data_IF_180657719731
#
_entry.id   IF_180657719731
#
_cell.length_a   1.000
_cell.length_b   1.000
_cell.length_c   1.000
_cell.angle_alpha   90.00
_cell.angle_beta   90.00
_cell.angle_gamma   90.00
#
_symmetry.space_group_name_H-M   'P 1'
#
loop_
_entity.id
_entity.type
_entity.pdbx_description
1 polymer ?
#
# COMPACT_ATOMS: atom_id res chain seq x y z
N UNK A 1 -10.71 4.98 -7.75
CA UNK A 1 -10.20 3.79 -7.76
C UNK A 1 -10.09 3.01 -6.22
N UNK A 2 -9.18 3.62 -5.46
CA UNK A 2 -9.63 3.00 -4.05
C UNK A 2 -10.33 3.08 -2.96
N UNK A 3 -11.41 4.10 -3.24
CA UNK A 3 -12.18 4.11 -2.00
C UNK A 3 -13.60 3.44 -2.96
N UNK A 4 -13.86 3.09 -3.71
CA UNK A 4 -14.59 1.89 -4.80
C UNK A 4 -14.38 0.87 -4.67
N UNK A 5 -13.47 -0.05 -4.46
CA UNK A 5 -12.85 -0.82 -4.45
C UNK A 5 -13.27 -1.54 -2.70
N UNK A 6 -12.54 -0.36 -1.96
CA UNK A 6 -13.17 -0.90 -0.14
C UNK A 6 -14.59 -0.73 -0.47
N UNK A 7 -15.87 -0.16 -0.89
CA UNK A 7 -16.92 -0.24 -0.79
C UNK A 7 -17.07 -1.60 -1.27
N UNK A 8 -16.58 -1.95 -2.57
CA UNK A 8 -17.19 -3.17 -3.39
C UNK A 8 -16.81 -4.58 -2.41
N UNK A 9 -15.27 -4.28 -2.25
CA UNK A 9 -15.09 -5.52 -1.10
C UNK A 9 -15.71 -5.80 0.42
N UNK A 10 -16.42 -4.77 1.04
CA UNK A 10 -16.87 -4.57 1.94
C UNK A 10 -18.28 -5.14 1.78
N UNK A 11 -19.27 -4.76 0.77
CA UNK A 11 -20.49 -4.91 -0.12
C UNK A 11 -20.54 -6.76 0.18
N UNK A 12 -19.40 -6.77 -0.79
CA UNK A 12 -19.04 -8.49 -1.33
C UNK A 12 -18.88 -8.79 0.01
N UNK A 13 -18.25 -8.91 1.14
CA UNK A 13 -18.34 -9.75 2.26
C UNK A 13 -19.42 -10.29 3.34
N UNK A 14 -20.17 -8.68 2.96
CA UNK A 14 -21.30 -8.26 3.88
C UNK A 14 -22.55 -9.62 3.42
N UNK A 15 -22.14 -9.56 1.71
CA UNK A 15 -23.06 -10.95 1.06
C UNK A 15 -22.49 -12.29 1.10
N UNK A 16 -21.38 -12.60 1.92
CA UNK A 16 -20.50 -13.61 2.61
C UNK A 16 -20.15 -13.96 0.99
N UNK A 17 -19.58 -13.42 0.11
CA UNK A 17 -18.75 -13.61 -0.77
C UNK A 17 -17.27 -13.80 -0.85
N UNK A 18 -16.80 -14.74 -1.23
CA UNK A 18 -15.23 -14.61 -1.19
C UNK A 18 -14.30 -13.35 -1.86
N UNK A 19 -13.58 -12.75 -1.04
CA UNK A 19 -12.51 -11.71 -1.94
C UNK A 19 -12.54 -11.68 -3.42
N UNK A 20 -13.06 -10.70 -3.94
CA UNK A 20 -12.95 -10.79 -5.19
C UNK A 20 -11.56 -10.03 -6.15
N UNK A 21 -11.70 -9.64 -7.33
CA UNK A 21 -10.59 -8.86 -7.70
C UNK A 21 -10.13 -7.49 -7.21
N UNK A 22 -11.29 -6.74 -6.61
CA UNK A 22 -11.48 -5.69 -5.77
C UNK A 22 -10.57 -5.32 -4.51
N UNK A 23 -10.08 -6.92 -3.99
CA UNK A 23 -9.04 -6.92 -2.40
C UNK A 23 -7.76 -6.98 -3.40
N UNK A 24 -7.31 -7.57 -4.37
CA UNK A 24 -6.29 -7.30 -5.01
C UNK A 24 -5.92 -5.98 -5.53
N UNK A 25 -7.07 -4.91 -6.42
CA UNK A 25 -7.10 -3.92 -6.13
C UNK A 25 -6.87 -2.98 -4.96
N UNK A 26 -7.63 -3.24 -4.12
CA UNK A 26 -7.25 -2.77 -2.64
C UNK A 26 -6.20 -2.14 -2.07
N UNK A 27 -5.33 -3.84 -1.98
CA UNK A 27 -4.07 -3.98 -1.33
C UNK A 27 -3.01 -2.65 -2.51
N UNK A 28 -3.03 -3.47 -4.12
CA UNK A 28 -2.44 -2.45 -5.08
C UNK A 28 -2.22 -1.05 -4.80
N UNK A 29 -3.45 -0.41 -4.60
CA UNK A 29 -3.62 0.96 -4.37
C UNK A 29 -3.53 1.41 -3.27
N UNK A 30 -3.65 0.70 -2.00
CA UNK A 30 -3.07 1.28 -0.61
C UNK A 30 -1.55 1.13 -0.72
N UNK A 31 -1.38 0.10 -1.07
CA UNK A 31 0.48 0.39 -0.58
C UNK A 31 0.66 1.34 -1.57
N UNK A 32 0.45 1.70 -2.85
CA UNK A 32 0.95 2.59 -3.80
C UNK A 32 0.41 3.85 -2.61
N UNK A 33 -0.60 4.21 -2.62
CA UNK A 33 -0.76 5.11 -1.92
C UNK A 33 -0.20 5.80 -0.68
N UNK A 34 0.27 4.55 0.53
CA UNK A 34 0.79 4.84 1.34
C UNK A 34 2.42 4.92 1.14
N UNK A 35 3.04 4.38 -0.03
CA UNK A 35 4.27 4.49 -0.64
C UNK A 35 4.24 6.50 -0.57
N UNK A 36 3.78 7.15 -1.53
CA UNK A 36 3.66 8.56 -1.89
C UNK A 36 3.15 9.35 -1.02
N UNK A 37 2.67 8.93 -0.43
CA UNK A 37 1.95 9.95 1.09
C UNK A 37 3.09 9.81 1.95
N UNK A 38 4.29 9.14 2.26
CA UNK A 38 5.29 8.74 2.97
C UNK A 38 6.14 9.01 2.52
N UNK A 39 6.66 9.19 1.15
CA UNK A 39 7.93 9.91 0.37
C UNK A 39 7.44 11.43 0.46
N UNK A 40 6.45 11.89 0.27
CA UNK A 40 6.23 13.51 0.28
C UNK A 40 6.06 13.77 1.86
N UNK A 41 5.53 13.06 2.74
CA UNK A 41 5.87 13.33 4.44
C UNK A 41 7.52 13.98 4.61
N UNK A 42 8.04 12.73 4.10
CA UNK A 42 9.52 13.03 3.94
C UNK A 42 10.44 13.80 3.53
N UNK A 43 9.52 14.05 2.23
CA UNK A 43 10.26 15.58 1.30
C UNK A 43 9.76 16.60 2.37
N UNK A 44 8.54 17.02 2.87
CA UNK A 44 8.15 17.75 3.29
C UNK A 44 8.70 18.55 4.67
N UNK A 45 9.47 17.24 4.98
CA UNK A 45 10.01 17.33 6.43
C UNK A 45 11.67 17.76 6.33
N UNK A 46 12.29 17.78 4.90
CA UNK A 46 13.60 17.93 4.56
C UNK A 46 14.18 16.99 5.44
N UNK A 47 15.47 17.97 6.16
CA UNK A 47 16.54 17.52 7.02
C UNK A 47 16.26 16.90 8.22
N UNK A 48 14.71 17.15 9.07
CA UNK A 48 14.57 16.40 9.71
C UNK A 48 13.89 15.28 9.97
N UNK A 49 13.69 14.74 8.90
CA UNK A 49 13.44 13.27 8.18
C UNK A 49 14.56 12.75 8.41
N UNK A 50 15.65 12.86 7.96
CA UNK A 50 17.24 12.00 8.97
C UNK A 50 17.06 11.73 10.52
N UNK A 51 15.98 11.61 11.00
CA UNK A 51 15.42 11.65 12.38
C UNK A 51 16.94 10.69 13.38
N UNK A 52 17.91 9.46 12.60
CA UNK A 52 18.78 8.88 13.23
C UNK A 52 20.08 9.74 13.81
N UNK A 53 19.82 10.94 13.24
CA UNK A 53 21.51 11.86 12.86
C UNK A 53 20.49 13.18 14.19
N UNK A 54 19.77 13.46 14.45
CA UNK A 54 19.35 14.72 14.86
C UNK A 54 19.20 14.63 16.34
N UNK A 55 19.52 15.86 17.30
CA UNK A 55 19.42 15.42 18.92
C UNK A 55 17.93 15.42 19.07
N UNK A 56 17.96 15.67 20.24
CA UNK A 56 16.68 15.21 21.12
C UNK A 56 15.92 16.47 20.96
N UNK A 57 14.46 16.35 20.67
CA UNK A 57 13.56 17.87 20.64
C UNK A 57 13.68 18.36 19.37
N UNK A 58 14.43 17.86 18.28
CA UNK A 58 14.91 18.91 17.23
C UNK A 58 13.59 18.75 16.69
N UNK A 59 13.19 17.43 16.69
CA UNK A 59 11.51 17.31 15.88
C UNK A 59 10.12 17.55 16.79
N UNK A 60 9.69 18.19 16.03
CA UNK A 60 8.22 18.08 17.12
C UNK A 60 7.78 16.36 17.26
N UNK A 61 7.12 16.31 18.72
CA UNK A 61 6.48 15.01 18.52
C UNK A 61 5.33 14.45 18.20
N UNK A 62 4.47 15.23 17.17
CA UNK A 62 3.91 14.73 16.52
C UNK A 62 4.28 14.43 14.91
N UNK A 63 5.95 14.50 14.76
CA UNK A 63 6.68 14.45 13.37
C UNK A 63 7.40 13.33 13.61
N UNK A 64 7.94 12.81 15.15
CA UNK A 64 8.90 12.28 14.66
C UNK A 64 8.47 10.43 14.63
N UNK A 65 7.84 10.31 14.66
CA UNK A 65 6.87 9.39 14.04
C UNK A 65 7.07 9.10 12.54
N UNK A 66 7.22 9.73 11.36
CA UNK A 66 7.34 9.29 10.64
C UNK A 66 8.24 9.23 9.75
N UNK A 67 9.28 8.89 9.87
CA UNK A 67 10.46 8.44 9.27
C UNK A 67 10.70 6.51 9.93
N UNK A 68 9.86 6.43 10.87
CA UNK A 68 10.00 4.96 11.41
C UNK A 68 8.74 4.41 10.77
N UNK A 69 7.57 5.17 10.15
CA UNK A 69 7.11 4.38 9.65
C UNK A 69 6.94 4.62 7.69
N UNK A 70 7.58 5.74 7.26
CA UNK A 70 8.04 5.60 6.29
C UNK A 70 9.18 3.95 5.49
N UNK A 71 9.41 3.84 6.65
CA UNK A 71 10.58 2.96 6.38
C UNK A 71 9.64 1.62 6.69
N UNK A 72 8.57 1.29 7.71
CA UNK A 72 7.78 -0.08 8.15
C UNK A 72 6.81 0.16 6.83
N UNK A 73 6.16 0.93 5.74
CA UNK A 73 5.60 1.54 5.13
C UNK A 73 6.30 0.52 3.30
N UNK A 74 7.30 0.50 3.43
CA UNK A 74 7.89 -0.68 2.33
C UNK A 74 7.72 -1.70 2.35
N UNK A 75 7.77 -2.22 3.50
CA UNK A 75 7.11 -3.90 3.34
C UNK A 75 5.62 -3.88 2.75
N UNK A 76 4.97 -3.05 2.85
CA UNK A 76 3.77 -3.12 2.02
C UNK A 76 3.14 -3.64 1.05
N UNK A 77 4.01 -3.40 -0.06
CA UNK A 77 4.56 -3.36 -1.34
C UNK A 77 4.92 -5.33 -1.65
N UNK A 78 5.45 -6.03 -0.43
CA UNK A 78 5.27 -7.20 -0.34
C UNK A 78 4.50 -8.10 0.28
N UNK A 79 4.89 -7.69 1.57
CA UNK A 79 3.80 -9.10 1.82
C UNK A 79 2.34 -9.27 1.92
N UNK A 80 1.48 -10.01 2.31
CA UNK A 80 0.58 -9.95 1.54
C UNK A 80 0.00 -10.45 0.43
N UNK A 81 1.06 -10.46 -0.33
CA UNK A 81 1.37 -10.87 -2.14
C UNK A 81 1.96 -9.70 -2.36
N UNK A 82 3.30 -9.78 -3.15
CA UNK A 82 3.46 -8.50 -3.44
C UNK A 82 2.62 -7.41 -4.70
N UNK A 83 2.97 -6.36 -4.84
CA UNK A 83 2.14 -5.62 -6.09
C UNK A 83 2.26 -6.47 -7.53
N UNK A 84 3.60 -6.73 -7.54
CA UNK A 84 3.30 -7.91 -9.25
C UNK A 84 2.41 -8.87 -9.21
N UNK A 85 2.21 -9.71 -7.57
CA UNK A 85 1.23 -10.66 -7.76
C UNK A 85 0.08 -10.17 -7.71
N UNK A 86 -0.10 -9.14 -7.30
CA UNK A 86 -1.58 -8.40 -7.32
C UNK A 86 -1.91 -7.76 -8.59
N UNK A 87 -1.22 -7.41 -9.46
CA UNK A 87 -1.49 -6.93 -10.86
C UNK A 87 -1.47 -8.26 -11.69
N UNK A 88 -0.68 -9.57 -11.66
CA UNK A 88 -0.83 -10.65 -12.35
C UNK A 88 -2.39 -11.28 -11.82
N UNK A 89 -3.42 -11.08 -10.27
CA UNK A 89 -3.73 -12.01 -9.87
C UNK A 89 -5.19 -10.89 -11.14
N UNK A 90 -5.11 -9.65 -10.83
CA UNK A 90 -5.85 -8.34 -11.54
C UNK A 90 -6.23 -9.08 -12.86
N UNK A 91 -5.11 -9.32 -13.93
CA UNK A 91 -5.01 -9.32 -14.98
C UNK A 91 -5.89 -10.48 -15.02
N UNK A 92 -5.72 -11.83 -14.21
CA UNK A 92 -6.49 -12.96 -15.04
C UNK A 92 -7.78 -12.52 -14.66
N UNK A 93 -8.04 -12.27 -13.40
CA UNK A 93 -9.17 -12.04 -12.95
C UNK A 93 -10.56 -10.89 -13.42
N UNK A 94 -9.90 -9.92 -14.13
CA UNK A 94 -10.63 -8.71 -15.07
C UNK A 94 -10.38 -9.06 -16.33
N UNK A 95 -9.03 -9.28 -16.95
CA UNK A 95 -8.61 -9.00 -18.09
C UNK A 95 -8.40 -10.87 -19.03
N UNK A 96 -9.12 -11.49 -17.89
CA UNK A 96 -8.85 -12.97 -18.82
C UNK A 96 -7.47 -13.68 -19.07
N UNK A 97 -6.79 -12.81 -18.57
CA UNK A 97 -5.08 -13.64 -19.22
C UNK A 97 -4.65 -14.52 -18.66
N UNK A 98 -4.19 -15.47 -19.45
CA UNK A 98 -3.19 -16.71 -19.30
C UNK A 98 -2.50 -17.15 -18.38
N UNK A 99 -2.18 -17.80 -17.40
CA UNK A 99 -1.14 -17.97 -16.52
C UNK A 99 0.06 -18.14 -16.88
N UNK A 100 1.14 -17.46 -16.98
CA UNK A 100 2.55 -17.60 -16.96
C UNK A 100 2.92 -19.25 -16.95
N UNK A 101 3.09 -20.13 -17.54
CA UNK A 101 3.79 -21.10 -17.51
C UNK A 101 2.47 -22.18 -17.61
N UNK A 102 1.08 -22.08 -17.67
CA UNK A 102 -0.03 -22.89 -18.75
C UNK A 102 0.10 -23.03 -19.75
N UNK A 103 0.39 -23.19 -20.69
CA UNK A 103 0.19 -23.58 -22.23
C UNK A 103 -1.29 -24.77 -22.19
#
# INVERSE_FOLDING_TARGET
AHRMANLRTLAGAQLGHAPGPESSILKLRGSEILQQAYELAMDAMGQDALSWFNEEGVVPPDEEWVPSVFNYNRATTIYGGSNEIQKNIIAKLILGLPQPGKA
#
